data_IF_563990744743
#
_entry.id   IF_563990744743
#
_cell.length_a   1.000
_cell.length_b   1.000
_cell.length_c   1.000
_cell.angle_alpha   90.00
_cell.angle_beta   90.00
_cell.angle_gamma   90.00
#
_symmetry.space_group_name_H-M   'P 1'
#
loop_
_entity.id
_entity.type
_entity.pdbx_description
1 polymer ?
#
# COMPACT_ATOMS: atom_id res chain seq x y z
N UNK A 1 -31.32 7.98 13.54
CA UNK A 1 -30.13 7.25 13.42
C UNK A 1 -29.61 7.46 12.00
N UNK A 2 -28.25 8.14 11.70
CA UNK A 2 -27.65 8.12 10.67
C UNK A 2 -26.73 7.15 10.00
N UNK A 3 -26.58 7.14 8.83
CA UNK A 3 -25.42 6.32 8.14
C UNK A 3 -24.02 7.13 7.54
N UNK A 4 -23.01 6.95 7.72
CA UNK A 4 -21.95 8.09 7.17
C UNK A 4 -21.66 6.28 6.21
N UNK A 5 -21.22 6.76 4.99
CA UNK A 5 -20.12 5.99 4.13
C UNK A 5 -19.09 6.53 3.70
N UNK A 6 -18.15 6.37 3.74
CA UNK A 6 -16.34 7.00 3.52
C UNK A 6 -16.37 5.77 2.30
N UNK A 7 -15.66 6.63 1.36
CA UNK A 7 -14.37 5.96 0.16
C UNK A 7 -13.72 6.30 0.05
N UNK A 8 -12.65 5.45 0.66
CA UNK A 8 -10.87 6.02 0.08
C UNK A 8 -10.77 5.30 -1.41
N UNK A 9 -10.08 6.23 -1.75
CA UNK A 9 -10.08 6.42 -3.40
C UNK A 9 -8.28 6.58 -3.78
N UNK A 10 -7.65 5.44 -4.44
CA UNK A 10 -6.75 5.66 -4.97
C UNK A 10 -5.72 6.57 -5.55
N UNK A 11 -5.62 7.60 -5.31
CA UNK A 11 -5.09 8.81 -5.92
C UNK A 11 -4.14 8.79 -7.14
N UNK A 12 -3.68 7.69 -7.61
CA UNK A 12 -3.33 6.77 -8.90
C UNK A 12 -4.16 6.39 -9.92
N UNK A 13 -4.26 6.72 -11.23
CA UNK A 13 -5.06 6.15 -12.34
C UNK A 13 -5.04 4.91 -12.08
N UNK A 14 -5.85 3.76 -11.27
CA UNK A 14 -5.99 2.30 -11.60
C UNK A 14 -7.26 2.04 -11.54
N UNK A 15 -7.28 0.59 -12.30
CA UNK A 15 -8.43 -0.29 -12.31
C UNK A 15 -9.13 -0.84 -10.58
N UNK A 16 -10.36 -0.47 -9.82
CA UNK A 16 -10.76 -0.67 -9.50
C UNK A 16 -10.20 0.04 -8.19
N UNK A 17 -10.21 1.64 -8.07
CA UNK A 17 -10.10 2.30 -7.20
C UNK A 17 -10.33 2.15 -6.01
N UNK A 18 -11.63 2.23 -5.54
CA UNK A 18 -11.93 1.96 -4.52
C UNK A 18 -11.01 1.34 -3.68
N UNK A 19 -9.89 1.73 -2.83
CA UNK A 19 -9.13 0.42 -1.94
C UNK A 19 -9.84 0.19 -0.69
N UNK A 20 -11.12 1.05 0.29
CA UNK A 20 -11.49 0.32 1.31
C UNK A 20 -13.03 0.87 1.15
N UNK A 21 -13.94 0.92 2.22
CA UNK A 21 -15.29 1.78 2.19
C UNK A 21 -15.34 1.45 3.88
N UNK A 22 -15.31 2.64 4.42
CA UNK A 22 -15.97 2.32 5.74
C UNK A 22 -17.43 2.93 5.95
N UNK A 23 -18.35 1.93 6.96
CA UNK A 23 -19.39 2.46 6.76
C UNK A 23 -19.49 2.97 8.67
N UNK A 24 -20.33 3.77 8.84
CA UNK A 24 -20.44 4.25 10.26
C UNK A 24 -22.71 4.31 10.74
N UNK A 25 -22.54 3.70 11.50
CA UNK A 25 -24.33 3.46 11.86
C UNK A 25 -23.74 4.16 13.23
N UNK A 26 -24.77 5.48 13.47
CA UNK A 26 -25.06 5.92 14.85
C UNK A 26 -25.93 6.87 14.86
N UNK A 27 -25.44 7.71 15.88
CA UNK A 27 -26.50 8.71 16.03
C UNK A 27 -25.72 10.48 16.23
N UNK A 28 -26.00 11.71 15.73
CA UNK A 28 -25.87 12.56 15.75
C UNK A 28 -26.03 13.71 16.97
N UNK A 29 -25.56 14.25 17.92
CA UNK A 29 -25.98 15.11 19.37
C UNK A 29 -25.38 16.46 18.17
N UNK A 30 -26.17 17.27 18.96
CA UNK A 30 -25.86 19.05 19.06
C UNK A 30 -24.57 19.26 20.11
N UNK A 31 -23.61 19.65 19.71
CA UNK A 31 -22.92 20.57 20.91
C UNK A 31 -22.98 22.22 20.32
N UNK A 32 -22.49 22.89 21.46
CA UNK A 32 -22.49 23.90 21.40
C UNK A 32 -21.97 25.03 19.85
N UNK A 33 -20.93 24.56 19.72
CA UNK A 33 -20.34 25.27 17.88
C UNK A 33 -20.17 23.57 17.19
N UNK A 34 -20.96 22.61 17.25
CA UNK A 34 -20.45 21.44 16.09
C UNK A 34 -21.77 20.29 16.60
N UNK A 35 -21.66 19.26 15.22
CA UNK A 35 -22.38 18.29 15.50
C UNK A 35 -20.72 17.15 15.82
N UNK A 36 -21.78 16.42 16.90
CA UNK A 36 -20.90 15.78 17.32
C UNK A 36 -21.41 14.10 16.85
N UNK A 37 -20.73 12.82 16.30
CA UNK A 37 -21.04 11.78 15.46
C UNK A 37 -20.94 10.82 16.11
N UNK A 38 -21.77 9.73 17.31
CA UNK A 38 -21.45 8.32 18.36
C UNK A 38 -21.40 7.94 17.33
N UNK A 39 -20.28 7.30 17.05
CA UNK A 39 -20.75 5.63 15.84
C UNK A 39 -21.20 4.51 17.02
N UNK A 40 -22.14 3.71 17.01
CA UNK A 40 -22.28 2.51 17.26
C UNK A 40 -22.00 1.08 16.67
N UNK A 41 -21.90 0.86 15.58
CA UNK A 41 -21.31 0.38 14.68
C UNK A 41 -20.44 0.98 13.38
N UNK A 42 -19.24 -0.05 13.71
CA UNK A 42 -17.79 0.50 12.41
C UNK A 42 -17.76 -0.76 11.28
N UNK A 43 -18.01 -0.83 9.88
CA UNK A 43 -17.88 -2.14 9.14
C UNK A 43 -16.85 -1.28 8.48
N UNK A 44 -15.54 -1.66 8.28
CA UNK A 44 -14.64 -1.52 6.95
C UNK A 44 -14.40 -2.77 6.22
N UNK A 45 -15.06 -2.41 4.71
CA UNK A 45 -14.48 -3.59 3.79
C UNK A 45 -13.39 -2.93 3.07
N UNK A 46 -13.01 -4.05 3.18
CA UNK A 46 -11.35 -4.38 2.19
C UNK A 46 -11.51 -5.44 0.57
N UNK A 47 -10.61 -5.45 0.29
CA UNK A 47 -10.61 -6.40 -0.89
C UNK A 47 -10.72 -7.74 -0.33
N UNK A 48 -9.93 -7.60 0.80
CA UNK A 48 -9.85 -8.82 1.76
C UNK A 48 -11.15 -9.83 2.34
N UNK A 49 -12.38 -8.42 2.42
CA UNK A 49 -13.02 -8.76 3.15
C UNK A 49 -14.09 -7.73 3.93
N UNK A 50 -14.78 -8.10 4.41
CA UNK A 50 -15.73 -6.96 5.42
C UNK A 50 -14.99 -6.95 6.91
N UNK A 51 -14.87 -6.11 7.50
CA UNK A 51 -14.63 -6.76 9.24
C UNK A 51 -15.38 -5.57 9.94
N UNK A 52 -16.03 -6.06 10.96
CA UNK A 52 -16.56 -4.80 12.09
C UNK A 52 -15.24 -4.61 12.69
N UNK A 53 -15.50 -3.33 13.11
CA UNK A 53 -14.33 -3.06 14.18
C UNK A 53 -15.21 -2.33 15.30
N UNK A 54 -14.74 -2.76 16.50
CA UNK A 54 -15.13 -1.89 17.80
C UNK A 54 -15.14 -0.36 17.54
N UNK A 55 -16.34 0.23 17.97
CA UNK A 55 -16.46 1.63 17.98
C UNK A 55 -15.02 2.33 19.02
N UNK A 56 -15.01 1.69 19.70
CA UNK A 56 -14.02 2.62 20.85
C UNK A 56 -12.31 1.98 20.20
N UNK A 57 -12.44 1.04 19.39
CA UNK A 57 -10.95 0.56 19.09
C UNK A 57 -10.75 1.72 17.70
N UNK A 58 -12.30 1.81 17.26
CA UNK A 58 -11.93 2.52 16.02
C UNK A 58 -11.82 4.17 16.16
N UNK A 59 -12.16 4.35 17.38
CA UNK A 59 -11.92 6.15 18.55
C UNK A 59 -10.60 6.35 18.72
N UNK A 60 -10.21 4.86 19.11
CA UNK A 60 -8.24 4.74 19.97
C UNK A 60 -7.38 4.87 18.86
N UNK A 61 -7.59 4.44 17.33
CA UNK A 61 -7.01 4.04 16.75
C UNK A 61 -6.28 5.36 16.26
N UNK A 62 -4.71 5.31 15.98
CA UNK A 62 -4.09 6.87 15.66
C UNK A 62 -4.21 6.24 13.52
N UNK A 63 -3.96 7.36 13.16
CA UNK A 63 -3.61 7.69 11.86
C UNK A 63 -2.49 6.92 11.32
N UNK A 64 -2.00 6.52 10.08
CA UNK A 64 -0.78 6.13 9.54
C UNK A 64 -0.34 7.77 9.65
N UNK A 65 1.22 7.59 9.90
CA UNK A 65 2.27 8.68 10.18
C UNK A 65 1.96 9.55 8.43
N UNK A 66 2.26 8.85 6.84
CA UNK A 66 1.89 9.10 6.08
C UNK A 66 0.65 9.73 5.44
N UNK A 67 -0.60 9.55 6.14
CA UNK A 67 -1.41 9.42 5.51
C UNK A 67 -2.27 10.55 5.18
N UNK A 68 -1.55 11.69 5.50
CA UNK A 68 -1.74 13.28 4.69
C UNK A 68 -0.87 13.19 3.84
N UNK A 69 0.33 12.81 3.21
CA UNK A 69 1.47 12.69 2.40
C UNK A 69 0.92 11.44 1.05
N UNK A 70 0.55 11.10 1.77
CA UNK A 70 0.37 9.49 0.83
C UNK A 70 0.03 9.97 -1.02
N UNK A 71 -1.47 10.28 -0.38
CA UNK A 71 -1.61 10.85 -2.28
C UNK A 71 -0.43 11.47 -3.23
N UNK A 72 -0.20 12.53 -2.55
CA UNK A 72 0.72 13.36 -3.16
C UNK A 72 2.40 12.50 -3.73
N UNK A 73 2.59 11.57 -2.83
CA UNK A 73 3.97 10.69 -2.83
C UNK A 73 3.48 9.59 -4.22
N UNK A 74 2.01 8.93 -4.15
CA UNK A 74 1.76 8.07 -4.88
C UNK A 74 1.56 8.43 -6.54
N UNK A 75 1.29 9.34 -6.67
CA UNK A 75 1.23 10.42 -7.97
C UNK A 75 2.59 10.43 -8.17
N UNK A 76 3.35 11.65 -7.38
CA UNK A 76 4.98 11.33 -8.09
C UNK A 76 5.20 10.55 -9.12
N UNK A 77 5.38 9.15 -7.82
CA UNK A 77 5.66 7.72 -7.51
C UNK A 77 5.34 7.03 -9.06
N UNK A 78 4.01 7.67 -9.57
CA UNK A 78 3.63 7.18 -10.77
C UNK A 78 3.46 7.84 -12.06
N UNK A 79 3.57 9.41 -11.83
CA UNK A 79 4.00 10.21 -13.21
C UNK A 79 5.20 10.51 -13.48
N UNK A 80 6.47 11.06 -12.31
CA UNK A 80 7.76 11.15 -12.18
C UNK A 80 8.65 9.54 -12.55
N UNK A 81 8.52 8.71 -11.54
CA UNK A 81 9.36 7.65 -11.67
C UNK A 81 8.33 5.84 -12.23
N UNK A 82 8.08 6.16 -13.34
CA UNK A 82 7.47 4.99 -14.32
C UNK A 82 8.51 3.56 -14.15
N UNK A 83 9.78 4.12 -14.43
CA UNK A 83 10.82 3.30 -14.45
C UNK A 83 11.05 2.96 -13.17
N UNK A 84 11.17 3.67 -11.52
CA UNK A 84 11.35 3.00 -10.77
C UNK A 84 9.95 2.07 -10.22
N UNK A 85 8.90 2.58 -10.43
CA UNK A 85 7.95 1.14 -10.57
C UNK A 85 7.76 -0.20 -11.37
N UNK A 86 8.01 0.36 -12.38
CA UNK A 86 8.94 -0.62 -13.53
C UNK A 86 9.87 -1.75 -12.74
N UNK A 87 11.32 -1.21 -12.40
CA UNK A 87 12.04 -2.11 -11.56
C UNK A 87 11.24 -2.55 -10.51
N UNK A 88 10.66 -1.86 -9.59
CA UNK A 88 10.38 -2.57 -7.95
C UNK A 88 9.09 -3.72 -8.64
N UNK A 89 8.56 -4.11 -9.34
CA UNK A 89 8.63 -5.59 -10.25
C UNK A 89 9.06 -6.79 -9.97
N UNK A 90 10.33 -6.52 -9.97
CA UNK A 90 11.33 -7.38 -9.81
C UNK A 90 11.58 -8.28 -8.63
N UNK A 91 10.63 -7.75 -7.62
CA UNK A 91 10.54 -7.71 -6.07
C UNK A 91 8.98 -8.67 -6.13
N UNK A 92 8.72 -8.88 -7.19
CA UNK A 92 7.60 -9.63 -6.87
C UNK A 92 7.80 -10.84 -7.97
N UNK A 93 6.31 -11.68 -6.95
CA UNK A 93 6.47 -13.03 -7.64
C UNK A 93 6.68 -13.24 -9.05
N UNK A 94 6.95 -13.75 -10.01
CA UNK A 94 6.58 -13.94 -11.54
C UNK A 94 5.48 -14.32 -11.54
N UNK A 95 4.58 -15.49 -10.97
CA UNK A 95 3.56 -15.97 -10.93
C UNK A 95 2.44 -14.66 -10.85
N UNK A 96 2.73 -13.77 -10.02
CA UNK A 96 2.01 -12.40 -9.63
C UNK A 96 1.97 -11.81 -10.30
N UNK A 97 2.83 -11.55 -11.43
CA UNK A 97 3.22 -10.55 -12.74
C UNK A 97 2.50 -11.36 -14.30
N UNK A 98 2.17 -12.83 -14.11
CA UNK A 98 2.06 -13.38 -15.32
C UNK A 98 0.21 -12.67 -15.85
N UNK A 99 0.49 -11.73 -16.95
CA UNK A 99 -0.43 -11.50 -17.75
C UNK A 99 -0.58 -10.47 -17.22
N UNK A 100 0.08 -8.96 -16.62
CA UNK A 100 0.61 -8.32 -16.17
C UNK A 100 0.00 -7.22 -17.82
N UNK A 101 -0.83 -6.15 -17.66
CA UNK A 101 -0.89 -5.18 -18.57
C UNK A 101 0.15 -3.95 -18.36
N UNK A 102 -0.34 -3.40 -16.56
CA UNK A 102 0.50 -2.98 -16.59
C UNK A 102 0.47 -2.65 -15.17
N UNK A 103 1.56 -2.42 -13.92
CA UNK A 103 1.65 -1.90 -12.77
C UNK A 103 1.54 -0.53 -12.07
N UNK A 104 1.10 -0.32 -11.18
CA UNK A 104 1.11 1.09 -11.02
C UNK A 104 0.89 0.92 -9.20
N UNK A 105 1.66 1.82 -8.38
CA UNK A 105 1.68 2.28 -7.37
C UNK A 105 0.10 2.85 -6.66
N UNK A 106 -0.38 1.69 -5.63
CA UNK A 106 -1.61 1.74 -4.69
C UNK A 106 -1.61 2.39 -3.46
N UNK A 107 -1.20 1.97 -2.79
CA UNK A 107 -1.09 2.22 -1.48
C UNK A 107 0.17 2.61 -0.68
N UNK A 108 0.81 3.40 0.13
CA UNK A 108 1.90 3.41 0.63
C UNK A 108 1.55 3.53 2.04
N UNK A 109 1.93 2.75 3.17
CA UNK A 109 1.74 3.48 4.51
C UNK A 109 3.40 3.26 5.50
N UNK A 110 3.62 3.13 6.80
CA UNK A 110 4.73 3.45 7.40
C UNK A 110 5.55 2.09 7.25
N UNK A 111 4.60 0.51 6.85
CA UNK A 111 5.28 -0.62 6.36
C UNK A 111 5.19 -0.90 4.99
N UNK A 112 4.86 -0.59 4.18
CA UNK A 112 5.38 -0.55 2.72
C UNK A 112 4.71 0.20 1.84
N UNK A 113 4.93 -0.85 0.57
CA UNK A 113 4.25 0.22 -0.64
C UNK A 113 3.29 -1.30 -1.51
N UNK A 114 2.08 -0.57 -1.67
CA UNK A 114 1.16 -1.80 -2.39
C UNK A 114 1.54 -1.42 -4.00
N UNK A 115 1.74 -2.27 -4.72
CA UNK A 115 1.08 -2.27 -6.04
C UNK A 115 -0.03 -3.06 -6.74
N UNK A 116 -0.44 -2.16 -7.25
CA UNK A 116 -1.64 -2.99 -8.03
C UNK A 116 -1.03 -3.46 -9.35
N UNK A 117 -1.27 -4.72 -9.72
CA UNK A 117 -0.98 -5.53 -11.30
C UNK A 117 -2.24 -5.55 -11.88
N UNK A 118 -2.58 -5.29 -12.94
CA UNK A 118 -3.83 -4.85 -13.71
C UNK A 118 -3.57 -5.99 -15.30
N UNK A 119 -4.50 -6.55 -15.40
CA UNK A 119 -4.75 -7.51 -16.20
C UNK A 119 -5.85 -7.34 -17.15
N UNK A 120 -6.16 -7.66 -18.44
CA UNK A 120 -7.36 -7.06 -19.13
C UNK A 120 -8.57 -7.48 -18.28
N UNK A 121 -8.96 -8.73 -18.10
CA UNK A 121 -10.19 -8.83 -17.46
C UNK A 121 -10.07 -8.48 -15.46
N UNK A 122 -8.84 -8.56 -15.12
CA UNK A 122 -8.73 -8.96 -13.19
C UNK A 122 -7.77 -7.84 -13.01
N UNK A 123 -7.56 -7.70 -11.91
CA UNK A 123 -6.31 -7.00 -11.18
C UNK A 123 -5.94 -7.81 -9.78
N UNK A 124 -5.01 -7.66 -9.37
CA UNK A 124 -4.45 -8.08 -7.87
C UNK A 124 -3.29 -7.22 -7.53
N UNK A 125 -3.41 -6.95 -5.83
CA UNK A 125 -2.29 -6.51 -5.42
C UNK A 125 -1.31 -7.02 -5.07
N UNK A 126 -0.26 -6.39 -4.40
CA UNK A 126 1.42 -7.31 -4.23
C UNK A 126 1.65 -6.06 -3.60
N UNK A 127 2.67 -6.12 -2.08
CA UNK A 127 2.78 -5.86 -0.84
C UNK A 127 4.34 -5.96 -1.35
N UNK A 128 5.07 -4.55 -1.46
CA UNK A 128 6.65 -4.57 -1.28
C UNK A 128 7.02 -4.12 0.97
N UNK A 129 7.18 -4.82 1.73
CA UNK A 129 7.49 -4.40 3.07
C UNK A 129 8.16 -3.55 2.97
N UNK A 130 8.52 -2.73 3.89
CA UNK A 130 9.95 -2.36 4.13
C UNK A 130 10.52 -2.90 5.23
N UNK A 131 11.61 -3.16 5.13
CA UNK A 131 12.46 -3.79 6.08
C UNK A 131 12.78 -2.94 7.60
N UNK A 132 12.21 -1.70 7.72
CA UNK A 132 11.35 -1.10 9.35
C UNK A 132 10.76 0.17 9.23
N UNK A 133 9.47 0.12 10.10
CA UNK A 133 8.61 1.37 9.56
C UNK A 133 9.14 2.76 9.11
N UNK A 134 8.70 4.00 8.37
CA UNK A 134 9.00 4.61 7.83
C UNK A 134 7.73 5.90 8.81
N UNK A 135 8.15 6.10 9.72
CA UNK A 135 7.27 7.14 10.96
C UNK A 135 7.28 8.70 9.89
N UNK A 136 7.99 8.78 9.31
CA UNK A 136 8.12 10.63 8.34
C UNK A 136 8.46 10.03 7.10
N UNK A 137 8.24 10.88 6.37
CA UNK A 137 8.81 11.10 4.74
C UNK A 137 10.25 10.71 4.36
N UNK A 138 10.63 11.32 5.43
CA UNK A 138 12.26 11.62 5.42
C UNK A 138 12.76 9.71 5.12
N UNK A 139 12.09 9.08 6.40
CA UNK A 139 12.14 7.58 6.73
C UNK A 139 11.58 7.03 5.60
N UNK A 140 10.63 7.25 4.61
CA UNK A 140 9.80 6.91 3.85
C UNK A 140 11.21 6.46 2.60
N UNK A 141 11.54 7.76 2.27
CA UNK A 141 12.67 8.10 1.66
C UNK A 141 13.93 6.95 1.48
N UNK A 142 14.17 6.92 2.43
CA UNK A 142 15.22 5.53 2.48
C UNK A 142 14.96 4.16 2.56
N UNK A 143 13.91 4.10 3.22
CA UNK A 143 12.79 2.72 2.74
C UNK A 143 12.43 2.16 1.31
N UNK A 144 12.58 3.57 0.51
CA UNK A 144 12.02 3.07 -1.07
C UNK A 144 13.53 2.83 -1.79
N UNK A 145 14.43 4.51 -1.43
CA UNK A 145 15.91 3.23 -1.86
C UNK A 145 16.20 1.93 -1.85
N UNK A 146 16.07 1.34 -0.52
CA UNK A 146 16.11 0.14 0.19
C UNK A 146 15.84 -1.21 -1.17
N UNK A 147 14.35 -1.12 -1.25
CA UNK A 147 13.36 -1.46 -2.17
C UNK A 147 13.87 -1.29 -3.27
N UNK A 148 14.04 -0.16 -4.22
CA UNK A 148 14.77 -0.10 -5.18
C UNK A 148 16.59 -0.82 -5.54
N UNK A 149 17.20 -0.51 -4.57
CA UNK A 149 18.76 -1.24 -4.45
C UNK A 149 18.21 -3.25 -4.61
N UNK A 150 17.37 -3.37 -3.90
CA UNK A 150 17.22 -4.84 -3.60
C UNK A 150 16.38 -5.39 -5.28
N UNK A 151 15.89 -4.42 -5.48
CA UNK A 151 15.30 -4.72 -7.26
C UNK A 151 16.51 -4.73 -8.50
N UNK A 152 17.31 -3.67 -8.12
CA UNK A 152 18.65 -4.00 -9.00
C UNK A 152 19.65 -4.88 -8.53
N UNK A 153 19.81 -5.41 -7.39
CA UNK A 153 20.24 -6.63 -6.97
C UNK A 153 19.52 -8.19 -7.45
N UNK A 154 18.25 -8.08 -7.78
CA UNK A 154 17.38 -9.12 -8.08
C UNK A 154 17.73 -9.45 -9.94
N UNK A 155 18.07 -8.54 -10.44
CA UNK A 155 18.38 -8.11 -11.98
C UNK A 155 19.23 -9.03 -12.51
N UNK A 156 20.56 -9.21 -11.18
CA UNK A 156 22.08 -9.69 -11.39
C UNK A 156 21.99 -10.77 -11.18
N UNK A 157 22.04 -11.54 -12.46
CA UNK A 157 22.95 -13.58 -11.95
C UNK A 157 23.42 -13.54 -10.98
N UNK A 158 23.53 -13.76 -10.12
CA UNK A 158 24.46 -14.14 -9.14
C UNK A 158 26.06 -14.59 -9.91
N UNK A 159 26.98 -14.13 -9.77
CA UNK A 159 28.56 -15.00 -10.58
C UNK A 159 28.52 -16.13 -9.56
N UNK A 160 27.99 -17.76 -10.12
CA UNK A 160 28.43 -18.70 -9.67
C UNK A 160 29.71 -18.65 -9.19
N UNK A 161 30.03 -18.72 -7.38
CA UNK A 161 31.28 -18.65 -7.09
C UNK A 161 31.65 -20.25 -7.27
N UNK A 162 32.36 -20.19 -8.48
CA UNK A 162 33.38 -21.24 -8.76
C UNK A 162 34.06 -21.69 -6.81
N UNK A 163 33.83 -23.07 -6.74
CA UNK A 163 34.49 -23.47 -5.37
C UNK A 163 35.85 -24.30 -6.37
N UNK A 164 36.91 -23.53 -6.05
CA UNK A 164 37.98 -23.70 -6.27
C UNK A 164 38.45 -25.07 -5.46
N UNK A 165 38.23 -26.09 -6.04
CA UNK A 165 38.64 -27.33 -5.20
C UNK A 165 40.07 -27.59 -5.44
N UNK A 166 41.14 -26.70 -4.12
CA UNK A 166 42.42 -26.87 -4.21
C UNK A 166 42.56 -28.30 -3.84
N UNK A 167 43.19 -29.27 -4.74
CA UNK A 167 43.35 -30.66 -4.89
C UNK A 167 45.24 -30.30 -5.42
N UNK A 168 45.62 -30.90 -3.89
CA UNK A 168 46.90 -30.62 -3.35
C UNK A 168 47.50 -31.62 -4.39
N UNK A 169 49.02 -31.39 -4.59
CA UNK A 169 50.33 -32.14 -5.52
C UNK A 169 51.09 -31.65 -4.73
#
# INVERSE_FOLDING_TARGET
SAVLEFADVAPVPVRGRIRARLWLAGRFSAEEDRLAFQPTRVVLRQRSGAVVVDPAEFADAAPDPLATAEARLLTHLADCHPDAVERLTRLVDPAGLHGAVRVQPLAVDRHGLTLRVERVRSDGDVRLPFHAPADDVAELTERMHVLLSQAAAASCPRPLQRHRTDREA
#
